data_IF_264100954123
#
_entry.id   IF_264100954123
#
_cell.length_a   1.000
_cell.length_b   1.000
_cell.length_c   1.000
_cell.angle_alpha   90.00
_cell.angle_beta   90.00
_cell.angle_gamma   90.00
#
_symmetry.space_group_name_H-M   'P 1'
#
loop_
_entity.id
_entity.type
_entity.pdbx_description
1 polymer ?
#
# COMPACT_ATOMS: atom_id res chain seq x y z
N UNK A 1 0.87 6.69 -24.55
CA UNK A 1 -0.03 5.77 -23.66
C UNK A 1 -0.76 4.70 -24.00
N UNK A 2 -1.40 3.49 -23.55
CA UNK A 2 -1.69 2.74 -24.37
C UNK A 2 -3.02 2.54 -25.34
N UNK A 3 -3.42 1.91 -25.89
CA UNK A 3 -4.64 1.71 -26.83
C UNK A 3 -5.77 1.49 -25.37
N UNK A 4 -6.24 2.62 -24.65
CA UNK A 4 -7.49 2.33 -24.19
C UNK A 4 -8.86 3.27 -24.45
N UNK A 5 -10.33 3.11 -24.14
CA UNK A 5 -11.10 3.60 -24.41
C UNK A 5 -11.08 5.05 -23.42
N UNK A 6 -10.57 4.76 -22.39
CA UNK A 6 -10.38 6.33 -21.35
C UNK A 6 -8.98 5.92 -20.78
N UNK A 7 -8.08 6.64 -20.57
CA UNK A 7 -6.95 7.05 -19.52
C UNK A 7 -7.11 8.32 -18.51
N UNK A 8 -7.02 7.59 -17.41
CA UNK A 8 -7.01 8.82 -16.17
C UNK A 8 -5.33 8.94 -15.84
N UNK A 9 -5.28 9.80 -15.97
CA UNK A 9 -3.36 10.19 -15.72
C UNK A 9 -3.34 11.73 -15.10
N UNK A 10 -3.15 12.04 -14.20
CA UNK A 10 -3.07 13.55 -13.58
C UNK A 10 -1.30 14.06 -14.33
N UNK A 11 -0.68 13.37 -14.85
CA UNK A 11 0.42 13.51 -15.38
C UNK A 11 0.89 13.85 -16.99
N UNK A 12 -0.41 13.42 -17.54
CA UNK A 12 -0.63 13.67 -19.22
C UNK A 12 -0.83 14.97 -19.52
N UNK A 13 0.12 15.74 -20.38
CA UNK A 13 0.28 16.51 -21.26
C UNK A 13 -1.26 17.81 -21.20
N UNK A 14 -1.23 18.37 -21.02
CA UNK A 14 -2.61 19.10 -21.11
C UNK A 14 -3.23 19.21 -19.93
N UNK A 15 -3.12 18.30 -18.91
CA UNK A 15 -4.12 17.86 -18.07
C UNK A 15 -4.42 19.05 -16.81
N UNK A 16 -5.34 19.63 -16.41
CA UNK A 16 -5.47 20.60 -15.34
C UNK A 16 -5.95 20.36 -14.03
N UNK A 17 -5.49 18.85 -13.56
CA UNK A 17 -5.59 18.06 -12.32
C UNK A 17 -4.56 18.86 -11.36
N UNK A 18 -5.05 20.19 -10.07
CA UNK A 18 -4.49 21.06 -9.18
C UNK A 18 -3.30 19.64 -8.84
N UNK A 19 -3.63 18.60 -8.22
CA UNK A 19 -2.49 17.79 -7.66
C UNK A 19 -2.43 16.81 -9.07
N UNK A 20 -0.73 16.48 -8.95
CA UNK A 20 -0.38 15.53 -9.37
C UNK A 20 0.23 14.68 -9.18
N UNK A 21 0.41 14.39 -7.65
CA UNK A 21 1.00 13.55 -7.02
C UNK A 21 0.62 12.29 -6.25
N UNK A 22 -0.81 12.20 -6.50
CA UNK A 22 -1.86 11.54 -5.93
C UNK A 22 -0.89 9.69 -6.16
N UNK A 23 -1.20 8.92 -5.06
CA UNK A 23 -0.56 7.55 -5.18
C UNK A 23 -1.66 6.95 -5.93
N UNK A 24 -1.54 5.79 -6.68
CA UNK A 24 -2.47 5.05 -7.57
C UNK A 24 -3.49 5.04 -7.24
N UNK A 25 -4.05 4.33 -5.81
CA UNK A 25 -4.76 4.28 -4.86
C UNK A 25 -6.11 5.21 -4.91
N UNK A 26 -5.45 6.30 -4.36
CA UNK A 26 -5.87 7.62 -4.76
C UNK A 26 -6.75 8.27 -5.43
N UNK A 27 -6.04 8.02 -6.69
CA UNK A 27 -6.70 8.13 -8.19
C UNK A 27 -7.98 7.13 -8.09
N UNK A 28 -8.06 6.03 -7.79
CA UNK A 28 -9.27 4.96 -8.32
C UNK A 28 -9.88 5.54 -6.75
N UNK A 29 -9.33 5.89 -5.75
CA UNK A 29 -10.28 6.10 -4.62
C UNK A 29 -11.53 7.71 -5.50
N UNK A 30 -10.46 8.59 -6.07
CA UNK A 30 -11.38 10.10 -6.99
C UNK A 30 -11.77 9.37 -7.98
N UNK A 31 -11.78 8.66 -8.46
CA UNK A 31 -12.97 7.75 -10.01
C UNK A 31 -13.98 7.20 -8.95
N UNK A 32 -13.95 6.21 -7.87
CA UNK A 32 -15.45 6.33 -7.03
C UNK A 32 -16.37 7.66 -6.73
N UNK A 33 -15.41 8.23 -6.37
CA UNK A 33 -16.06 9.71 -5.73
C UNK A 33 -17.01 10.49 -6.99
N UNK A 34 -16.07 10.17 -8.15
CA UNK A 34 -16.27 10.84 -9.31
C UNK A 34 -17.58 9.96 -10.12
N UNK A 35 -17.82 8.69 -9.87
CA UNK A 35 -18.48 7.95 -10.24
C UNK A 35 -19.92 7.84 -9.39
N UNK A 36 -19.79 7.95 -8.43
CA UNK A 36 -20.73 8.05 -7.12
C UNK A 36 -21.73 9.73 -7.17
N UNK A 37 -20.56 10.62 -8.10
CA UNK A 37 -21.47 11.62 -7.88
C UNK A 37 -22.42 11.56 -9.61
N UNK A 38 -21.47 11.71 -10.69
CA UNK A 38 -22.48 11.56 -11.48
C UNK A 38 -23.52 10.41 -11.19
N UNK A 39 -23.46 9.09 -10.75
CA UNK A 39 -25.21 8.33 -10.15
C UNK A 39 -25.98 9.19 -9.91
N UNK A 40 -25.64 10.22 -8.69
CA UNK A 40 -26.28 10.99 -8.15
C UNK A 40 -27.19 11.32 -8.95
N UNK A 41 -26.35 12.52 -9.76
CA UNK A 41 -26.90 13.25 -10.90
C UNK A 41 -27.85 12.77 -11.77
N UNK A 42 -27.95 11.59 -11.68
CA UNK A 42 -28.29 10.06 -13.51
C UNK A 42 -29.86 9.94 -11.88
N UNK A 43 -30.54 9.94 -10.68
CA UNK A 43 -31.15 9.68 -9.93
C UNK A 43 -31.11 8.27 -9.83
N UNK A 44 -29.57 7.47 -10.23
CA UNK A 44 -29.56 6.14 -9.37
C UNK A 44 -29.93 6.11 -7.79
N UNK A 45 -29.76 6.73 -6.82
CA UNK A 45 -30.13 6.79 -5.58
C UNK A 45 -31.13 7.28 -4.97
N UNK A 46 -32.02 8.04 -5.64
CA UNK A 46 -33.80 8.02 -5.64
C UNK A 46 -34.45 6.65 -4.70
N UNK A 47 -33.92 5.73 -4.71
CA UNK A 47 -34.42 4.51 -4.13
C UNK A 47 -33.69 3.40 -3.12
N UNK A 48 -32.21 3.79 -3.22
CA UNK A 48 -30.90 3.32 -2.54
C UNK A 48 -30.11 4.47 -1.85
N UNK A 49 -30.09 3.89 -0.73
CA UNK A 49 -29.31 4.61 -0.20
C UNK A 49 -28.02 4.59 -1.05
N UNK A 50 -27.13 6.20 -0.82
CA UNK A 50 -26.15 6.53 -1.55
C UNK A 50 -24.44 5.76 -0.55
N UNK A 51 -23.67 5.43 -1.49
CA UNK A 51 -22.44 4.82 -1.14
C UNK A 51 -22.23 5.65 0.10
N UNK A 52 -21.55 5.04 1.35
CA UNK A 52 -20.32 5.88 2.31
C UNK A 52 -19.47 5.30 1.77
N UNK A 53 -18.23 6.30 1.01
CA UNK A 53 -17.19 6.18 0.84
C UNK A 53 -15.87 6.10 1.75
N UNK A 54 -16.14 6.64 2.53
CA UNK A 54 -15.08 6.76 4.27
C UNK A 54 -14.53 5.55 4.17
N UNK A 55 -15.67 4.08 4.07
CA UNK A 55 -15.09 3.07 4.69
C UNK A 55 -14.05 2.26 3.92
N UNK A 56 -13.93 2.88 2.84
CA UNK A 56 -12.79 2.88 1.94
C UNK A 56 -11.44 3.22 2.20
N UNK A 57 -11.39 4.50 2.91
CA UNK A 57 -10.36 5.40 3.70
C UNK A 57 -9.14 4.58 4.07
N UNK A 58 -9.49 3.53 4.89
CA UNK A 58 -8.60 2.42 5.41
C UNK A 58 -7.84 1.86 4.51
N UNK A 59 -8.21 1.09 3.45
CA UNK A 59 -7.56 0.53 2.50
C UNK A 59 -6.62 1.98 1.55
N UNK A 60 -7.38 3.29 1.02
CA UNK A 60 -7.12 4.18 0.30
C UNK A 60 -5.40 4.34 1.20
N UNK A 61 -6.02 5.00 2.55
CA UNK A 61 -4.49 5.39 3.37
C UNK A 61 -3.20 4.01 3.17
N UNK A 62 -3.66 2.90 3.68
CA UNK A 62 -2.64 1.71 3.00
C UNK A 62 -1.94 1.97 2.05
N UNK A 63 -2.83 1.80 0.92
CA UNK A 63 -1.99 2.19 -0.18
C UNK A 63 -1.05 3.25 -0.47
N UNK A 64 -1.73 4.69 -0.28
CA UNK A 64 -1.10 5.76 -0.32
C UNK A 64 0.19 6.16 0.36
N UNK A 65 0.21 5.38 2.07
CA UNK A 65 1.59 5.12 2.59
C UNK A 65 2.46 4.39 1.70
N UNK A 66 1.96 3.14 1.68
CA UNK A 66 2.97 1.98 0.77
C UNK A 66 3.05 2.34 -0.13
N UNK A 67 2.91 3.13 -1.30
CA UNK A 67 3.15 3.55 -2.08
C UNK A 67 4.58 4.70 -2.17
N UNK A 68 4.72 5.41 -0.99
CA UNK A 68 5.80 6.00 -0.66
C UNK A 68 5.51 7.80 -1.36
N UNK A 69 4.23 8.05 -1.33
CA UNK A 69 4.20 9.16 -2.24
C UNK A 69 4.13 10.66 -0.97
N UNK A 70 4.87 11.46 -1.49
CA UNK A 70 4.75 12.77 -0.56
C UNK A 70 3.71 12.74 0.07
N UNK A 71 2.98 12.62 1.40
CA UNK A 71 2.45 13.33 1.93
C UNK A 71 1.90 14.81 2.42
N UNK A 72 1.79 15.28 1.25
CA UNK A 72 1.34 16.45 0.95
C UNK A 72 -0.11 17.13 0.28
N UNK A 73 -0.50 17.89 0.07
CA UNK A 73 -1.73 18.32 -0.84
C UNK A 73 -2.84 17.60 0.06
N UNK A 74 -3.54 16.50 -1.12
CA UNK A 74 -4.63 15.37 -1.21
C UNK A 74 -4.08 14.44 -0.20
N UNK A 75 -3.31 13.98 -0.70
CA UNK A 75 -2.56 12.59 -0.19
C UNK A 75 -2.35 12.78 1.62
N UNK A 76 -2.33 14.16 2.03
CA UNK A 76 -2.19 14.72 3.30
C UNK A 76 -3.60 14.04 3.96
N UNK A 77 -4.45 14.69 3.44
CA UNK A 77 -5.33 14.37 3.63
C UNK A 77 -5.95 13.06 3.87
N UNK A 78 -6.22 12.46 2.63
CA UNK A 78 -6.33 11.33 2.49
C UNK A 78 -6.01 10.45 3.75
N UNK A 79 -4.25 10.65 4.14
CA UNK A 79 -3.78 9.66 5.26
C UNK A 79 -4.57 10.13 6.64
N UNK A 80 -3.93 11.46 6.79
CA UNK A 80 -5.08 11.88 8.01
C UNK A 80 -6.42 11.22 8.54
N UNK A 81 -7.39 10.83 7.67
CA UNK A 81 -8.91 11.00 7.75
C UNK A 81 -8.81 9.46 7.91
N UNK A 82 -7.82 8.65 6.94
CA UNK A 82 -7.70 7.23 6.56
C UNK A 82 -6.85 6.77 7.69
N UNK A 83 -6.19 7.68 7.78
CA UNK A 83 -5.28 6.82 9.60
C UNK A 83 -6.50 6.74 10.74
N UNK A 84 -7.27 7.28 10.60
CA UNK A 84 -8.61 7.41 11.93
C UNK A 84 -9.31 6.11 11.70
N UNK A 85 -9.89 6.12 10.45
CA UNK A 85 -10.38 5.19 9.82
C UNK A 85 -9.80 3.23 9.99
N UNK A 86 -8.38 3.35 9.33
CA UNK A 86 -7.17 2.01 10.39
C UNK A 86 -7.49 1.70 10.74
N UNK A 87 -6.89 2.85 12.34
CA UNK A 87 -7.25 2.25 13.56
C UNK A 87 -8.68 1.39 13.97
N UNK A 88 -9.78 2.15 13.45
CA UNK A 88 -11.03 1.53 13.91
C UNK A 88 -11.69 0.19 13.03
N UNK A 89 -10.76 0.25 11.65
CA UNK A 89 -11.07 -0.83 11.20
C UNK A 89 -12.35 -1.75 11.13
N UNK A 90 -13.18 -1.92 10.86
CA UNK A 90 -14.15 -2.97 10.82
C UNK A 90 -13.28 -4.29 10.36
N UNK A 91 -12.85 -4.39 9.21
CA UNK A 91 -12.27 -5.16 7.84
C UNK A 91 -11.73 -6.24 8.71
N UNK A 92 -12.18 -7.38 8.30
CA UNK A 92 -11.33 -9.02 9.22
C UNK A 92 -9.52 -8.74 8.80
N UNK A 93 -9.66 -8.29 7.14
CA UNK A 93 -8.36 -8.69 6.91
C UNK A 93 -7.53 -7.55 7.86
N UNK A 94 -7.59 -6.33 8.25
CA UNK A 94 -7.03 -5.27 8.49
C UNK A 94 -6.58 -5.54 9.83
N UNK A 95 -7.76 -6.18 10.57
CA UNK A 95 -7.38 -6.74 12.12
C UNK A 95 -6.90 -7.70 12.00
N UNK A 96 -6.58 -8.54 11.26
CA UNK A 96 -5.73 -9.58 11.09
C UNK A 96 -4.08 -9.47 11.10
N UNK A 97 -3.82 -8.07 9.93
CA UNK A 97 -2.76 -7.80 9.46
C UNK A 97 -2.46 -6.77 10.50
N UNK A 98 -3.27 -5.95 11.87
CA UNK A 98 -2.47 -5.48 12.95
C UNK A 98 -2.03 -6.04 14.17
N UNK A 99 -2.76 -7.19 14.05
CA UNK A 99 -2.76 -8.61 15.10
C UNK A 99 -1.01 -8.90 14.70
N UNK A 100 -1.16 -9.47 13.74
CA UNK A 100 0.32 -10.19 12.91
C UNK A 100 1.83 -9.17 13.36
N UNK A 101 0.98 -7.81 12.51
CA UNK A 101 1.93 -6.55 13.13
C UNK A 101 2.30 -6.11 14.45
N UNK A 102 1.63 -6.74 15.57
CA UNK A 102 1.95 -5.90 16.39
C UNK A 102 1.12 -4.96 17.12
N UNK A 103 0.49 -4.09 16.30
CA UNK A 103 -0.35 -2.86 16.41
C UNK A 103 -1.34 -3.05 17.19
N UNK A 104 -1.25 -2.53 18.41
CA UNK A 104 -2.29 -2.47 19.85
C UNK A 104 -2.81 -0.99 20.12
N UNK A 105 -2.72 -0.11 19.72
CA UNK A 105 -2.77 1.22 19.60
C UNK A 105 -3.38 1.87 18.28
N UNK A 106 -3.65 3.32 18.36
CA UNK A 106 -3.80 4.15 17.18
C UNK A 106 -2.72 4.21 15.84
N UNK A 107 -3.28 3.80 14.70
CA UNK A 107 -2.25 3.39 13.82
C UNK A 107 -1.73 4.64 13.20
N UNK A 108 -0.24 4.78 13.40
CA UNK A 108 0.26 5.96 12.69
C UNK A 108 0.72 5.59 11.19
N UNK A 109 1.34 6.78 10.34
CA UNK A 109 2.03 6.55 8.95
C UNK A 109 2.93 5.67 9.09
N UNK A 110 3.83 6.04 10.02
CA UNK A 110 5.09 4.98 10.36
C UNK A 110 4.39 3.38 10.46
N UNK A 111 3.52 2.71 10.75
CA UNK A 111 3.02 1.96 11.02
C UNK A 111 2.44 1.53 10.02
N UNK A 112 2.09 2.17 9.19
CA UNK A 112 1.40 1.83 7.97
C UNK A 112 2.78 1.27 7.32
N UNK A 113 3.53 2.41 6.93
CA UNK A 113 4.88 2.12 5.98
C UNK A 113 5.72 1.13 6.28
N UNK A 114 6.31 0.57 7.69
CA UNK A 114 7.37 -0.16 8.01
C UNK A 114 6.91 -1.48 8.38
N UNK A 115 5.81 -1.56 8.83
CA UNK A 115 4.65 -2.44 9.68
C UNK A 115 3.81 -3.37 8.94
N UNK A 116 3.21 -2.50 8.38
CA UNK A 116 1.62 -3.03 7.01
C UNK A 116 2.08 -3.18 6.21
N UNK A 117 2.46 -2.39 5.42
CA UNK A 117 2.84 -2.43 3.90
C UNK A 117 3.81 -3.51 3.58
N UNK A 118 4.71 -3.31 4.34
CA UNK A 118 6.18 -4.72 4.03
C UNK A 118 5.55 -6.27 3.91
N UNK A 119 4.21 -6.61 5.12
CA UNK A 119 3.61 -7.86 4.87
C UNK A 119 2.74 -7.49 3.67
N UNK A 120 2.22 -6.94 3.26
CA UNK A 120 1.40 -6.88 2.18
C UNK A 120 2.30 -7.15 0.89
N UNK A 121 3.75 -6.05 1.10
CA UNK A 121 4.39 -6.63 -0.34
C UNK A 121 5.24 -7.42 -0.49
N UNK A 122 5.38 -8.07 1.04
CA UNK A 122 6.55 -9.50 1.26
C UNK A 122 6.23 -10.75 0.01
N UNK A 123 4.56 -10.58 -0.56
CA UNK A 123 4.34 -11.07 -1.29
C UNK A 123 4.53 -11.07 -2.70
N UNK A 124 5.71 -11.04 -2.78
CA UNK A 124 6.85 -11.10 -4.39
C UNK A 124 6.22 -11.19 -5.52
N UNK A 125 5.53 -12.60 -5.55
CA UNK A 125 5.11 -13.04 -7.18
C UNK A 125 3.66 -12.86 -7.26
N UNK A 126 3.48 -12.94 -8.35
CA UNK A 126 2.29 -12.17 -8.83
C UNK A 126 1.23 -13.19 -8.04
N UNK A 127 1.57 -14.54 -7.70
CA UNK A 127 0.44 -15.11 -7.28
C UNK A 127 0.37 -14.78 -5.78
N UNK A 128 1.56 -14.42 -5.18
CA UNK A 128 1.73 -13.90 -3.66
C UNK A 128 1.08 -12.55 -3.45
N UNK A 129 1.08 -11.66 -4.57
CA UNK A 129 0.48 -10.64 -4.64
C UNK A 129 -1.29 -10.64 -4.36
N UNK A 130 -1.27 -11.46 -5.12
CA UNK A 130 -3.25 -12.19 -5.20
C UNK A 130 -3.52 -11.99 -3.43
N UNK A 131 -2.57 -12.86 -2.72
CA UNK A 131 -2.87 -12.86 -1.05
C UNK A 131 -3.01 -11.57 -0.70
N UNK A 132 -2.15 -10.62 -0.60
CA UNK A 132 -2.67 -9.16 -0.04
C UNK A 132 -3.95 -8.78 -0.41
N UNK A 133 -4.39 -8.84 -1.54
CA UNK A 133 -5.86 -8.59 -1.90
C UNK A 133 -6.87 -9.25 -1.14
N UNK A 134 -6.65 -10.82 -1.04
CA UNK A 134 -8.06 -11.50 -0.35
C UNK A 134 -7.77 -11.73 0.59
N UNK A 135 -6.48 -11.15 1.91
CA UNK A 135 -6.26 -10.88 2.86
C UNK A 135 -7.43 -9.36 3.18
N UNK A 136 -7.29 -8.50 2.42
CA UNK A 136 -7.84 -7.19 2.53
C UNK A 136 -9.22 -7.06 1.96
N UNK A 137 -10.16 -7.71 1.05
CA UNK A 137 -11.04 -8.05 1.03
C UNK A 137 -12.26 -9.45 1.66
N UNK A 138 -11.09 -10.29 2.62
CA UNK A 138 -11.56 -11.52 3.54
C UNK A 138 -13.18 -10.81 4.01
N UNK A 139 -14.41 -11.50 4.06
CA UNK A 139 -14.89 -11.40 5.14
C UNK A 139 -14.95 -12.50 5.89
N UNK A 140 -14.42 -13.38 6.03
CA UNK A 140 -14.35 -14.30 6.82
C UNK A 140 -12.71 -14.12 8.07
N UNK A 141 -12.87 -13.64 9.18
CA UNK A 141 -11.91 -13.72 10.19
C UNK A 141 -10.82 -14.86 10.29
N UNK A 142 -11.49 -16.03 10.13
CA UNK A 142 -10.79 -17.21 10.15
C UNK A 142 -9.29 -16.79 9.18
N UNK A 143 -10.00 -17.07 7.49
CA UNK A 143 -8.78 -16.92 6.36
C UNK A 143 -8.60 -15.30 6.44
N UNK A 144 -8.77 -14.67 6.86
CA UNK A 144 -7.79 -13.46 6.81
C UNK A 144 -7.29 -13.94 8.47
N UNK A 145 -6.92 -14.44 9.72
CA UNK A 145 -6.22 -14.78 10.29
C UNK A 145 -4.73 -15.74 9.42
N UNK A 146 -4.77 -16.85 8.56
CA UNK A 146 -4.62 -18.00 8.39
C UNK A 146 -3.95 -16.77 6.94
N UNK A 147 -4.25 -15.54 6.13
CA UNK A 147 -3.66 -15.37 4.90
C UNK A 147 -2.60 -14.09 5.62
N UNK A 148 -3.10 -13.23 6.87
CA UNK A 148 -2.05 -12.87 7.48
C UNK A 148 -1.14 -13.23 7.96
N UNK A 149 -0.89 -14.63 8.61
CA UNK A 149 0.20 -15.51 9.42
C UNK A 149 0.93 -15.75 8.06
N UNK A 150 0.40 -16.07 7.07
CA UNK A 150 1.38 -16.21 5.71
C UNK A 150 2.09 -15.24 4.84
N UNK A 151 1.77 -14.12 5.05
CA UNK A 151 2.27 -12.71 4.75
C UNK A 151 3.02 -12.37 5.55
N UNK A 152 3.15 -12.11 6.83
CA UNK A 152 3.60 -12.19 8.02
C UNK A 152 5.14 -13.43 7.70
N UNK A 153 4.82 -14.36 7.88
CA UNK A 153 6.09 -15.48 7.33
C UNK A 153 6.89 -14.99 6.09
N UNK A 154 6.06 -14.65 4.95
CA UNK A 154 6.72 -14.36 4.33
C UNK A 154 7.84 -13.48 4.46
N UNK A 155 6.83 -11.76 5.40
CA UNK A 155 8.05 -10.70 5.14
C UNK A 155 8.97 -11.15 6.05
N UNK A 156 9.06 -12.39 7.10
CA UNK A 156 10.16 -12.35 7.85
C UNK A 156 10.85 -13.49 7.33
N UNK A 157 11.30 -14.20 6.17
CA UNK A 157 11.93 -14.76 5.06
C UNK A 157 12.10 -13.67 4.54
N UNK A 158 11.63 -13.16 3.93
CA UNK A 158 12.98 -11.47 3.20
C UNK A 158 13.31 -10.65 3.75
N UNK A 159 12.72 -10.42 5.16
CA UNK A 159 13.75 -10.00 5.92
C UNK A 159 15.02 -10.44 6.01
N UNK A 160 15.18 -11.89 6.61
CA UNK A 160 16.31 -12.74 6.37
C UNK A 160 17.08 -12.66 5.48
N UNK A 161 16.64 -12.73 4.38
CA UNK A 161 17.28 -12.83 2.83
C UNK A 161 17.92 -11.43 2.61
N UNK A 162 16.98 -10.07 3.16
CA UNK A 162 17.98 -9.30 3.17
C UNK A 162 18.87 -8.79 4.03
N UNK A 163 18.92 -9.47 4.82
CA UNK A 163 19.97 -8.96 6.33
C UNK A 163 21.08 -9.65 5.97
N UNK A 164 20.91 -11.23 5.10
CA UNK A 164 22.12 -12.30 4.72
C UNK A 164 23.02 -11.61 3.45
N UNK A 165 21.97 -10.73 2.56
CA UNK A 165 22.84 -10.13 1.76
C UNK A 165 23.68 -8.54 1.95
N UNK A 166 23.00 -7.76 2.85
CA UNK A 166 23.51 -7.10 3.08
C UNK A 166 24.58 -7.43 3.82
N UNK A 167 24.71 -8.33 4.86
CA UNK A 167 25.88 -8.93 5.47
C UNK A 167 27.28 -9.19 4.69
N UNK A 168 26.87 -9.62 3.55
CA UNK A 168 27.73 -10.50 2.61
C UNK A 168 28.13 -9.01 1.83
N UNK A 169 27.04 -8.26 1.36
CA UNK A 169 27.58 -7.03 0.49
C UNK A 169 28.71 -6.35 1.23
N UNK A 170 28.60 -6.03 3.03
CA UNK A 170 29.69 -5.26 3.97
C UNK A 170 30.41 -5.92 4.30
N UNK A 171 30.82 -7.26 3.79
CA UNK A 171 31.48 -8.27 4.38
C UNK A 171 32.97 -8.11 2.78
N UNK A 172 32.15 -8.22 1.77
CA UNK A 172 32.96 -7.72 0.58
C UNK A 172 33.80 -6.14 0.26
N UNK A 173 32.95 -5.44 0.82
CA UNK A 173 33.46 -4.02 1.25
C UNK A 173 34.81 -3.71 1.82
N UNK A 174 34.39 -4.27 2.62
CA UNK A 174 35.34 -4.33 3.91
C UNK A 174 36.87 -4.90 3.36
N UNK A 175 36.80 -6.24 2.98
CA UNK A 175 37.54 -6.97 2.53
C UNK A 175 38.40 -6.62 1.05
N UNK A 176 37.66 -5.75 0.61
CA UNK A 176 37.98 -5.81 -0.99
C UNK A 176 38.86 -4.49 -1.45
N UNK A 177 40.33 -4.52 -1.41
CA UNK A 177 41.15 -3.53 -1.51
C UNK A 177 41.22 -2.84 -2.27
N UNK A 178 40.53 -3.20 -3.71
CA UNK A 178 40.30 -2.68 -4.55
C UNK A 178 38.55 -1.63 -4.76
N UNK A 179 38.06 -1.80 -3.81
CA UNK A 179 36.58 -1.48 -3.45
C UNK A 179 36.78 -0.12 -2.30
N UNK A 180 38.00 -0.10 -1.46
CA UNK A 180 38.70 1.12 -0.63
C UNK A 180 38.69 2.59 -1.75
N UNK A 181 38.10 3.48 -0.73
CA UNK A 181 38.14 4.70 -1.78
C UNK A 181 37.70 5.35 -2.43
N UNK A 182 36.30 3.90 -3.28
CA UNK A 182 35.63 4.88 -3.99
C UNK A 182 34.84 5.47 -3.68
N UNK A 183 33.67 6.42 -4.10
CA UNK A 183 32.88 7.28 -3.67
C UNK A 183 31.16 6.82 -3.94
N UNK A 184 31.37 5.75 -4.63
CA UNK A 184 30.31 4.71 -5.10
C UNK A 184 30.57 3.48 -5.20
N UNK A 185 29.75 2.73 -4.77
CA UNK A 185 30.05 0.97 -4.77
C UNK A 185 28.76 0.41 -5.12
N UNK A 186 28.36 -0.35 -6.28
CA UNK A 186 27.02 -1.24 -6.73
C UNK A 186 27.63 -2.44 -6.23
N UNK A 187 26.83 -3.65 -5.40
CA UNK A 187 27.14 -4.95 -5.47
C UNK A 187 25.92 -5.30 -5.52
N UNK A 188 25.84 -6.42 -6.64
CA UNK A 188 24.72 -7.30 -6.96
C UNK A 188 25.62 -9.00 -5.84
N UNK A 189 24.30 -9.85 -5.68
CA UNK A 189 24.83 -10.90 -5.52
C UNK A 189 23.87 -11.54 -6.45
N UNK A 190 24.49 -12.69 -7.35
CA UNK A 190 24.17 -13.67 -8.12
C UNK A 190 23.40 -14.55 -7.77
N UNK A 191 23.18 -15.14 -6.68
CA UNK A 191 22.55 -16.34 -5.89
C UNK A 191 20.74 -16.74 -6.21
#
# INVERSE_FOLDING_TARGET
>A
MPEALAVINPLQPGCNAVFKKLAGVGLAFKLAIALRSSMRTLGHFAAAAEPNLRKYLDLVTLGTIADLVPLVGENRIIAAFGLQELTGSARPGVKALKRVAAITAEVTATDVGFRLAPRINAAGRLDDALRGVELLLSADSAAADTLAAELDAANRERQEIEKELLAEALHRLHNDAALQGRTTVVMASTA
#
